data_IF_008742227734
#
_entry.id   IF_008742227734
#
_cell.length_a   1.000
_cell.length_b   1.000
_cell.length_c   1.000
_cell.angle_alpha   90.00
_cell.angle_beta   90.00
_cell.angle_gamma   90.00
#
_symmetry.space_group_name_H-M   'P 1'
#
loop_
_entity.id
_entity.type
_entity.pdbx_description
1 polymer ?
#
# COMPACT_ATOMS: atom_id res chain seq x y z
N UNK A 1 -9.95 -1.24 14.33
CA UNK A 1 -9.19 -2.96 13.38
C UNK A 1 -7.84 -2.52 12.87
N UNK A 2 -6.79 -1.95 13.01
CA UNK A 2 -5.50 -1.85 12.78
C UNK A 2 -4.94 -2.40 14.11
N UNK A 3 -5.36 -1.79 14.95
CA UNK A 3 -4.85 -2.10 16.34
C UNK A 3 -4.71 -3.78 16.47
N UNK A 4 -5.81 -4.45 16.29
CA UNK A 4 -6.66 -5.95 16.32
C UNK A 4 -5.26 -6.64 15.71
N UNK A 5 -5.67 -6.38 14.44
CA UNK A 5 -4.70 -6.73 13.10
C UNK A 5 -2.77 -7.03 14.11
N UNK A 6 -2.63 -5.45 14.25
CA UNK A 6 -1.26 -5.87 14.84
C UNK A 6 -0.68 -6.30 16.20
N UNK A 7 -2.31 -6.60 17.32
CA UNK A 7 -2.01 -7.31 18.45
C UNK A 7 -1.87 -8.87 17.38
N UNK A 8 -2.54 -9.50 16.75
CA UNK A 8 -2.75 -10.83 16.68
C UNK A 8 -1.33 -11.41 15.92
N UNK A 9 -0.96 -10.40 15.30
CA UNK A 9 0.06 -10.21 13.50
C UNK A 9 1.50 -11.25 14.70
N UNK A 10 1.30 -11.63 15.61
CA UNK A 10 2.93 -11.95 16.38
C UNK A 10 2.13 -14.04 16.17
N UNK A 11 1.13 -13.93 16.19
CA UNK A 11 0.61 -15.49 16.52
C UNK A 11 0.51 -15.76 15.12
N UNK A 12 -0.53 -14.94 13.93
CA UNK A 12 -0.39 -15.42 12.93
C UNK A 12 0.83 -15.62 12.08
N UNK A 13 1.99 -14.83 12.46
CA UNK A 13 3.23 -15.08 11.73
C UNK A 13 3.77 -16.24 12.67
N UNK A 14 3.92 -16.46 13.83
CA UNK A 14 4.28 -18.35 14.23
C UNK A 14 3.42 -19.10 13.53
N UNK A 15 2.09 -18.96 12.88
CA UNK A 15 1.66 -19.52 12.29
C UNK A 15 2.48 -19.94 10.67
N UNK A 16 3.45 -19.69 10.23
CA UNK A 16 4.04 -19.42 9.16
C UNK A 16 3.17 -18.32 8.07
N UNK A 17 2.29 -18.18 8.27
CA UNK A 17 0.80 -16.48 7.68
C UNK A 17 1.51 -15.23 7.41
N UNK A 18 1.59 -14.85 6.31
CA UNK A 18 1.96 -13.48 5.94
C UNK A 18 1.54 -12.66 5.19
N UNK A 19 0.08 -13.55 4.39
CA UNK A 19 -0.68 -12.33 3.59
C UNK A 19 -1.96 -12.90 4.34
N UNK A 20 -2.36 -11.05 4.70
CA UNK A 20 -3.71 -10.71 4.99
C UNK A 20 -4.73 -10.62 3.68
N UNK A 21 -5.89 -11.60 3.25
CA UNK A 21 -6.70 -11.55 2.61
C UNK A 21 -7.76 -10.11 3.12
N UNK A 22 -7.95 -8.73 2.88
CA UNK A 22 -8.54 -7.77 2.63
C UNK A 22 -9.51 -7.26 2.06
N UNK A 23 -11.08 -6.81 2.08
CA UNK A 23 -11.64 -6.14 1.86
C UNK A 23 -11.20 -4.66 1.18
N UNK A 24 -11.97 -3.79 0.30
CA UNK A 24 -11.58 -2.74 0.03
C UNK A 24 -11.48 -1.50 0.54
N UNK A 25 -12.36 -1.89 1.80
CA UNK A 25 -12.41 -0.83 3.01
C UNK A 25 -11.24 -0.67 3.61
N UNK A 26 -10.20 -2.45 3.96
CA UNK A 26 -9.37 -1.88 4.63
C UNK A 26 -7.92 -1.22 3.48
N UNK A 27 -8.23 -1.18 2.79
CA UNK A 27 -6.95 -0.29 1.48
C UNK A 27 -6.61 0.83 1.92
N UNK A 28 -6.96 1.31 3.39
CA UNK A 28 -6.41 2.95 3.28
C UNK A 28 -5.59 2.72 3.73
N UNK A 29 -4.55 4.33 4.12
CA UNK A 29 -3.20 4.44 4.56
C UNK A 29 -3.28 4.40 6.11
N UNK A 30 -4.16 4.51 6.45
CA UNK A 30 -3.88 4.15 7.92
C UNK A 30 -3.75 2.77 8.47
N UNK A 31 -4.63 1.81 7.35
CA UNK A 31 -4.72 0.82 8.04
C UNK A 31 -3.25 -0.15 7.39
N UNK A 32 -2.82 0.01 6.12
CA UNK A 32 -1.61 -0.84 5.70
C UNK A 32 -0.40 0.00 6.46
N UNK A 33 -0.39 1.08 6.43
CA UNK A 33 0.78 1.87 7.27
C UNK A 33 0.68 1.03 9.02
N UNK A 34 0.44 0.47 9.15
CA UNK A 34 0.04 -0.25 10.39
C UNK A 34 0.91 -1.75 10.57
N UNK A 35 0.21 -2.52 9.35
CA UNK A 35 0.18 -3.70 9.28
C UNK A 35 1.64 -4.27 8.35
N UNK A 36 2.29 -3.08 7.70
CA UNK A 36 3.73 -3.29 6.95
C UNK A 36 4.41 -3.51 8.29
N UNK A 37 4.79 -2.86 9.28
CA UNK A 37 5.32 -3.14 10.16
C UNK A 37 5.43 -4.16 11.15
N UNK A 38 4.34 -4.39 11.47
CA UNK A 38 3.73 -5.62 11.79
C UNK A 38 4.32 -7.18 11.43
N UNK A 39 4.75 -7.01 10.06
CA UNK A 39 5.56 -8.34 9.03
C UNK A 39 4.44 -8.95 8.47
N UNK A 40 3.41 -8.30 7.88
CA UNK A 40 2.38 -8.80 7.16
C UNK A 40 1.97 -8.33 5.83
N UNK A 41 2.07 -8.68 4.98
CA UNK A 41 0.96 -8.28 3.78
C UNK A 41 -0.06 -8.01 3.68
N UNK A 42 -0.96 -6.99 2.94
CA UNK A 42 -2.34 -6.83 2.41
C UNK A 42 -2.38 -7.52 1.16
N UNK A 43 -3.41 -8.43 0.88
CA UNK A 43 -3.96 -8.51 -0.43
C UNK A 43 -5.37 -8.11 -0.34
N UNK A 44 -5.90 -7.85 -1.49
CA UNK A 44 -6.79 -6.93 -1.30
C UNK A 44 -7.21 -6.46 -2.86
N UNK A 45 -8.71 -5.54 -2.59
CA UNK A 45 -8.75 -4.79 -3.65
C UNK A 45 -8.74 -2.88 -3.66
N UNK A 46 -8.76 -2.39 -4.11
CA UNK A 46 -8.81 -0.98 -3.89
C UNK A 46 -10.08 -0.57 -4.41
N UNK A 47 -10.56 0.59 -3.76
CA UNK A 47 -11.78 0.85 -4.34
C UNK A 47 -12.21 1.81 -5.49
N UNK A 48 -13.09 1.35 -6.18
CA UNK A 48 -13.39 1.94 -7.28
C UNK A 48 -12.98 3.47 -8.18
N UNK A 49 -12.86 4.14 -6.79
CA UNK A 49 -12.80 5.59 -7.15
C UNK A 49 -11.48 5.77 -6.71
N UNK A 50 -10.44 4.75 -6.33
CA UNK A 50 -9.03 4.99 -6.12
C UNK A 50 -8.30 5.57 -7.20
N UNK A 51 -7.48 6.68 -7.54
CA UNK A 51 -6.72 7.76 -7.80
C UNK A 51 -5.36 7.18 -7.64
N UNK A 52 -4.76 6.41 -8.58
CA UNK A 52 -3.90 5.36 -8.94
C UNK A 52 -2.49 5.99 -9.40
N UNK A 53 -1.57 6.62 -8.62
CA UNK A 53 -0.53 7.48 -9.56
C UNK A 53 0.88 6.49 -9.31
N UNK A 54 2.16 7.02 -10.09
CA UNK A 54 3.14 6.29 -10.03
C UNK A 54 4.30 6.82 -9.00
N UNK A 55 4.89 6.50 -8.59
CA UNK A 55 6.16 6.73 -7.39
C UNK A 55 7.06 7.78 -8.50
N UNK A 56 7.21 9.23 -8.03
CA UNK A 56 8.85 9.90 -8.82
C UNK A 56 9.46 9.03 -8.52
N UNK A 57 10.36 8.63 -9.77
CA UNK A 57 11.38 8.12 -9.85
C UNK A 57 12.84 8.93 -10.24
N UNK A 58 12.32 10.22 -10.92
CA UNK A 58 13.05 10.88 -11.39
C UNK A 58 13.98 11.99 -10.64
N UNK A 59 15.46 13.19 -10.98
CA UNK A 59 16.07 13.28 -10.40
C UNK A 59 15.13 14.57 -9.17
N UNK A 60 15.82 15.47 -7.92
CA UNK A 60 15.39 16.17 -7.49
C UNK A 60 15.62 18.20 -7.81
N UNK A 61 15.32 18.42 -8.01
CA UNK A 61 15.69 19.51 -8.81
C UNK A 61 16.28 20.90 -7.15
N UNK A 62 16.55 20.10 -5.83
CA UNK A 62 17.48 20.88 -5.00
C UNK A 62 16.35 22.13 -4.48
N UNK A 63 14.80 22.59 -5.30
CA UNK A 63 14.01 23.44 -4.62
C UNK A 63 12.81 23.02 -4.74
N UNK A 64 12.41 23.63 -3.54
CA UNK A 64 10.86 23.27 -2.74
C UNK A 64 10.72 21.75 -1.92
N UNK A 65 9.32 21.45 -2.22
CA UNK A 65 9.27 20.22 -1.50
C UNK A 65 9.80 19.04 -2.87
N UNK A 66 10.57 17.84 -2.50
CA UNK A 66 10.04 16.94 -3.42
C UNK A 66 9.23 16.45 -3.93
N UNK A 67 9.15 16.45 -5.29
CA UNK A 67 7.61 15.47 -6.00
C UNK A 67 7.81 14.35 -5.49
N UNK A 68 6.47 13.54 -4.81
CA UNK A 68 6.55 12.32 -4.90
C UNK A 68 5.92 11.44 -5.80
N UNK A 69 4.96 11.81 -6.92
CA UNK A 69 4.15 11.05 -7.38
C UNK A 69 4.68 12.05 -8.84
N UNK A 70 4.73 10.95 -9.71
CA UNK A 70 4.46 11.12 -11.57
C UNK A 70 3.28 11.70 -11.99
N UNK A 71 3.23 10.21 -13.09
CA UNK A 71 1.83 10.41 -13.62
C UNK A 71 0.56 9.79 -13.16
N UNK A 72 -0.34 9.70 -13.43
CA UNK A 72 -1.83 8.96 -13.30
C UNK A 72 -1.37 7.58 -13.63
N UNK A 73 -1.54 6.76 -13.52
CA UNK A 73 -1.62 5.12 -13.96
C UNK A 73 -2.95 5.20 -14.92
N UNK A 74 -2.28 4.90 -16.34
CA UNK A 74 -3.07 4.38 -17.27
C UNK A 74 -3.26 2.85 -17.35
N UNK A 75 -4.17 2.09 -17.09
CA UNK A 75 -4.01 0.74 -17.57
C UNK A 75 -3.81 0.28 -18.81
N UNK A 76 -4.27 1.19 -19.84
CA UNK A 76 -4.22 0.26 -21.46
C UNK A 76 -2.53 0.47 -21.50
N UNK A 77 -1.71 1.12 -21.39
CA UNK A 77 -0.83 2.45 -21.74
C UNK A 77 0.35 1.80 -20.51
N UNK A 78 0.19 1.43 -19.18
CA UNK A 78 1.00 1.53 -17.94
C UNK A 78 1.36 -0.36 -18.17
N UNK A 79 0.80 -0.95 -18.77
CA UNK A 79 0.73 -2.67 -18.41
C UNK A 79 1.71 -3.18 -18.37
N UNK A 80 2.99 -2.80 -19.98
CA UNK A 80 4.27 -2.98 -19.74
C UNK A 80 5.27 -2.20 -19.36
N UNK A 81 5.10 -1.06 -18.77
CA UNK A 81 6.02 0.07 -18.12
C UNK A 81 6.89 -0.71 -17.09
#
# INVERSE_FOLDING_TARGET
>A
YADHAVKVATAIRALGIKYLAADAYYSKVKFVSAIIPAGLHIVGKFRIDANLQWLYKGTYRDMGRPRKYDSKVDFDTDMHR
#
